data_IF_026039693613
#
_entry.id   IF_026039693613
#
_cell.length_a   1.000
_cell.length_b   1.000
_cell.length_c   1.000
_cell.angle_alpha   90.00
_cell.angle_beta   90.00
_cell.angle_gamma   90.00
#
_symmetry.space_group_name_H-M   'P 1'
#
loop_
_entity.id
_entity.type
_entity.pdbx_description
1 polymer ?
#
# COMPACT_ATOMS: atom_id res chain seq x y z
N UNK A 1 -26.31 31.60 -56.24
CA UNK A 1 -26.36 31.40 -54.95
C UNK A 1 -25.63 30.17 -53.93
N UNK A 2 -25.17 30.74 -52.76
CA UNK A 2 -24.28 30.02 -51.73
C UNK A 2 -23.65 28.89 -52.03
N UNK A 3 -22.79 29.42 -51.65
CA UNK A 3 -21.11 28.44 -50.83
C UNK A 3 -22.03 27.60 -49.36
N UNK A 4 -21.46 26.57 -49.32
CA UNK A 4 -21.59 25.52 -48.52
C UNK A 4 -20.18 25.57 -48.16
N UNK A 5 -20.10 25.83 -46.89
CA UNK A 5 -18.59 24.89 -46.36
C UNK A 5 -19.39 24.30 -45.05
N UNK A 6 -18.91 22.92 -44.96
CA UNK A 6 -18.92 22.00 -43.84
C UNK A 6 -18.09 21.98 -42.80
N UNK A 7 -18.10 22.80 -42.31
CA UNK A 7 -17.09 22.67 -40.89
C UNK A 7 -17.12 21.70 -39.68
N UNK A 8 -16.26 20.63 -39.81
CA UNK A 8 -17.18 19.03 -39.34
C UNK A 8 -16.00 19.45 -38.11
N UNK A 9 -16.78 20.01 -36.90
CA UNK A 9 -16.00 20.21 -35.42
C UNK A 9 -16.17 18.94 -34.82
N UNK A 10 -15.00 17.68 -34.78
CA UNK A 10 -14.39 16.96 -33.99
C UNK A 10 -14.55 17.36 -32.27
N UNK A 11 -15.69 17.69 -31.40
CA UNK A 11 -15.33 17.61 -29.99
C UNK A 11 -14.70 16.51 -29.51
N UNK A 12 -13.32 16.58 -29.20
CA UNK A 12 -12.74 15.71 -27.95
C UNK A 12 -13.73 15.86 -27.08
N UNK A 13 -14.01 14.11 -26.74
CA UNK A 13 -14.73 14.52 -25.31
C UNK A 13 -13.74 13.64 -24.64
N UNK A 14 -13.06 15.19 -23.45
CA UNK A 14 -12.28 14.30 -22.47
C UNK A 14 -12.80 13.98 -21.16
N UNK A 15 -12.70 12.79 -21.52
CA UNK A 15 -13.16 11.47 -20.23
C UNK A 15 -12.31 12.24 -19.44
N UNK A 16 -12.65 12.74 -18.40
CA UNK A 16 -11.88 13.60 -17.17
C UNK A 16 -12.19 12.04 -16.31
N UNK A 17 -11.35 10.81 -16.10
CA UNK A 17 -11.28 10.02 -15.18
C UNK A 17 -10.90 10.77 -14.01
N UNK A 18 -12.21 11.38 -12.88
CA UNK A 18 -11.67 11.52 -11.58
C UNK A 18 -10.89 10.02 -11.11
N UNK A 19 -9.86 10.46 -11.05
CA UNK A 19 -9.15 9.11 -10.15
C UNK A 19 -9.32 9.57 -8.32
N UNK A 20 -10.20 8.50 -8.71
CA UNK A 20 -10.56 8.35 -6.77
C UNK A 20 -9.47 7.64 -6.30
N UNK A 21 -8.73 8.53 -5.11
CA UNK A 21 -7.70 7.43 -4.63
C UNK A 21 -7.91 6.12 -3.74
N UNK A 22 -7.15 5.22 -4.43
CA UNK A 22 -7.26 3.80 -3.88
C UNK A 22 -7.11 3.59 -2.27
N UNK A 23 -8.05 3.04 -1.62
CA UNK A 23 -7.86 2.66 -0.22
C UNK A 23 -6.55 1.29 -0.37
N UNK A 24 -5.43 1.74 0.46
CA UNK A 24 -4.61 1.39 0.79
C UNK A 24 -4.26 0.40 2.10
N UNK A 25 -3.98 -0.75 2.35
CA UNK A 25 -3.97 -1.56 4.26
C UNK A 25 -2.01 -1.67 3.65
N UNK A 26 -1.22 -1.32 4.48
CA UNK A 26 0.66 -1.31 4.98
C UNK A 26 0.51 -2.37 6.25
N UNK A 27 0.88 -3.56 5.39
CA UNK A 27 1.08 -5.01 7.02
C UNK A 27 2.43 -5.08 6.78
N UNK A 28 2.71 -4.50 8.10
CA UNK A 28 3.96 -5.30 8.95
C UNK A 28 3.78 -6.63 9.77
N UNK A 29 4.79 -7.69 9.59
CA UNK A 29 4.77 -8.76 10.29
C UNK A 29 6.30 -9.23 10.30
N UNK A 30 6.24 -9.74 11.87
CA UNK A 30 7.24 -11.08 12.66
C UNK A 30 7.65 -12.01 11.53
N UNK A 31 6.85 -12.12 10.57
CA UNK A 31 6.82 -13.50 9.48
C UNK A 31 6.25 -13.64 8.40
N UNK A 32 6.05 -14.59 7.65
CA UNK A 32 4.94 -14.67 6.65
C UNK A 32 3.28 -14.72 6.99
N UNK A 33 2.65 -14.14 6.27
CA UNK A 33 0.86 -13.87 6.28
C UNK A 33 0.38 -14.32 5.17
N UNK A 34 -0.84 -14.14 5.07
CA UNK A 34 -1.88 -14.68 4.23
C UNK A 34 -2.96 -13.68 4.17
N UNK A 35 -3.62 -13.09 3.20
CA UNK A 35 -4.42 -11.72 3.16
C UNK A 35 -5.45 -12.91 2.45
N UNK A 36 -6.85 -12.81 3.17
CA UNK A 36 -8.27 -13.14 2.89
C UNK A 36 -9.07 -11.81 2.42
N UNK A 37 -9.08 -11.67 0.69
CA UNK A 37 -9.90 -10.39 0.41
C UNK A 37 -11.27 -9.94 1.08
N UNK A 38 -11.70 -9.14 0.96
CA UNK A 38 -12.91 -8.38 1.69
C UNK A 38 -14.03 -8.84 1.20
N UNK A 39 -15.54 -8.14 1.87
CA UNK A 39 -16.43 -8.61 1.89
C UNK A 39 -17.22 -9.22 0.53
N UNK A 40 -16.38 -9.56 -0.59
CA UNK A 40 -16.75 -9.66 -1.90
C UNK A 40 -15.71 -10.63 -2.13
N UNK A 41 -14.88 -11.23 -1.41
CA UNK A 41 -13.63 -12.37 -1.80
C UNK A 41 -13.35 -13.46 -1.18
N UNK A 42 -13.72 -14.45 -2.08
CA UNK A 42 -13.69 -15.74 -1.78
C UNK A 42 -12.38 -16.14 -2.08
N UNK A 43 -11.99 -16.78 -0.93
CA UNK A 43 -10.32 -17.13 -1.03
C UNK A 43 -9.06 -16.67 -0.18
N UNK A 44 -8.21 -17.36 0.01
CA UNK A 44 -6.67 -16.37 0.98
C UNK A 44 -6.13 -15.98 -0.60
N UNK A 45 -5.86 -14.94 -0.92
CA UNK A 45 -5.68 -13.79 -1.94
C UNK A 45 -4.29 -13.93 -2.33
N UNK A 46 -3.22 -14.48 -1.29
CA UNK A 46 -1.93 -14.40 -1.32
C UNK A 46 -0.78 -14.99 0.10
N UNK A 47 0.02 -15.28 -0.15
CA UNK A 47 1.02 -15.61 0.86
C UNK A 47 2.24 -14.38 0.58
N UNK A 48 2.22 -13.83 1.78
CA UNK A 48 2.90 -12.38 1.88
C UNK A 48 3.97 -12.46 3.04
N UNK A 49 5.15 -11.84 2.37
CA UNK A 49 6.36 -12.24 3.21
C UNK A 49 7.06 -11.09 4.32
N UNK A 50 6.25 -10.34 5.14
CA UNK A 50 6.59 -9.87 6.37
C UNK A 50 6.58 -8.13 5.80
N UNK A 51 6.23 -7.80 4.72
CA UNK A 51 5.66 -6.44 4.23
C UNK A 51 4.84 -6.69 3.10
N UNK A 52 3.51 -5.66 3.14
CA UNK A 52 3.09 -5.77 1.96
C UNK A 52 2.04 -4.09 2.21
N UNK A 53 1.92 -3.95 0.83
CA UNK A 53 0.76 -3.05 0.95
C UNK A 53 -0.29 -3.91 -0.19
N UNK A 54 -1.44 -3.57 0.38
CA UNK A 54 -2.95 -4.46 -0.10
C UNK A 54 -3.78 -3.61 -0.76
N UNK A 55 -4.44 -3.72 -1.57
CA UNK A 55 -5.33 -2.90 -1.99
C UNK A 55 -7.16 -3.48 -1.15
N UNK A 56 -8.08 -2.94 -1.01
CA UNK A 56 -9.29 -3.43 -1.13
C UNK A 56 -9.75 -4.71 -1.09
N UNK A 57 -9.52 -5.55 -2.75
CA UNK A 57 -9.04 -7.12 -3.06
C UNK A 57 -8.46 -7.26 -2.02
N UNK A 58 -7.67 -7.18 -1.43
CA UNK A 58 -6.71 -8.26 -0.56
C UNK A 58 -5.14 -8.57 -1.50
N UNK A 59 -5.22 -7.85 -2.86
CA UNK A 59 -3.78 -8.40 -3.69
C UNK A 59 -2.69 -7.36 -2.99
N UNK A 60 -1.32 -7.41 -3.61
CA UNK A 60 -0.02 -6.79 -3.44
C UNK A 60 -0.15 -5.79 -4.17
N UNK A 61 -0.20 -4.54 -4.32
CA UNK A 61 0.42 -3.78 -5.38
C UNK A 61 1.61 -3.55 -4.90
N UNK A 62 2.13 -3.92 -3.33
CA UNK A 62 4.10 -4.40 -2.94
C UNK A 62 4.16 -5.52 -2.07
N UNK A 63 5.16 -6.35 -2.57
CA UNK A 63 5.19 -7.19 -1.20
C UNK A 63 6.62 -7.84 -1.31
N UNK A 64 7.41 -7.38 -0.03
CA UNK A 64 8.76 -7.60 -0.24
C UNK A 64 9.04 -8.09 1.15
N UNK A 65 10.02 -9.23 1.34
CA UNK A 65 10.42 -9.56 2.73
C UNK A 65 11.40 -8.61 3.56
N UNK A 66 12.51 -8.08 2.56
CA UNK A 66 13.65 -7.32 2.72
C UNK A 66 13.89 -5.91 2.12
N UNK A 67 12.66 -5.12 2.29
CA UNK A 67 12.79 -3.43 1.53
C UNK A 67 13.64 -3.56 1.55
N UNK A 68 14.86 -2.59 0.75
CA UNK A 68 16.08 -2.45 0.91
C UNK A 68 17.51 -2.98 1.93
N UNK A 69 16.75 -4.68 1.46
CA UNK A 69 18.12 -5.61 1.87
C UNK A 69 18.05 -5.69 3.34
N UNK A 70 16.85 -4.70 4.08
CA UNK A 70 16.56 -5.30 6.11
C UNK A 70 15.19 -5.38 5.57
N UNK A 71 14.66 -6.54 7.05
CA UNK A 71 13.54 -6.44 7.69
C UNK A 71 12.77 -5.55 7.58
N UNK A 72 11.53 -5.77 7.27
CA UNK A 72 10.87 -4.14 7.48
C UNK A 72 10.23 -3.76 8.89
N UNK A 73 10.51 -4.50 9.56
CA UNK A 73 10.58 -4.06 11.27
C UNK A 73 11.45 -5.03 11.93
N UNK A 74 12.57 -4.51 12.71
CA UNK A 74 13.18 -4.69 13.68
C UNK A 74 13.51 -3.96 15.13
N UNK A 75 14.13 -4.66 15.66
CA UNK A 75 14.56 -3.97 17.23
C UNK A 75 15.67 -2.92 16.67
N UNK A 76 15.44 -1.65 15.88
CA UNK A 76 16.42 -0.89 16.44
C UNK A 76 16.07 0.73 17.10
N UNK A 77 16.49 1.20 18.04
CA UNK A 77 16.22 2.25 18.91
C UNK A 77 14.78 2.88 18.62
N UNK A 78 14.32 3.27 17.07
CA UNK A 78 13.07 4.33 16.87
C UNK A 78 12.46 3.78 16.04
N UNK A 79 12.79 2.43 15.51
CA UNK A 79 12.12 1.70 14.64
C UNK A 79 13.40 2.15 13.28
N UNK A 80 12.51 1.14 12.16
CA UNK A 80 13.06 1.23 10.84
C UNK A 80 12.48 2.01 10.28
N UNK A 81 13.08 2.97 9.19
CA UNK A 81 12.45 3.71 8.24
C UNK A 81 12.61 3.29 6.81
N UNK A 82 11.60 3.47 5.50
CA UNK A 82 12.35 3.21 4.18
C UNK A 82 11.15 3.76 3.34
N UNK A 83 11.47 4.48 2.36
CA UNK A 83 10.80 5.05 1.44
C UNK A 83 10.39 4.35 0.19
N UNK A 84 8.76 4.67 -0.09
CA UNK A 84 8.85 3.76 -1.62
C UNK A 84 8.23 4.57 -2.40
N UNK A 85 8.64 4.91 -3.61
CA UNK A 85 8.40 5.36 -4.98
C UNK A 85 7.74 4.96 -5.96
N UNK A 86 6.97 5.42 -6.62
CA UNK A 86 5.95 4.66 -7.67
C UNK A 86 4.73 5.23 -7.91
N UNK A 87 3.89 4.69 -9.07
CA UNK A 87 2.98 5.14 -9.96
C UNK A 87 1.18 5.35 -8.84
N UNK A 88 1.15 4.48 -7.56
CA UNK A 88 0.06 5.23 -6.61
C UNK A 88 0.28 6.28 -5.88
N UNK A 89 1.60 7.01 -5.70
CA UNK A 89 1.14 8.16 -5.40
C UNK A 89 2.64 9.40 -6.29
N UNK A 90 1.92 11.01 -5.81
CA UNK A 90 2.75 11.80 -6.57
C UNK A 90 4.02 12.03 -6.03
N UNK A 91 4.51 11.72 -4.59
CA UNK A 91 5.74 11.71 -3.69
C UNK A 91 5.86 10.35 -2.83
N UNK A 92 7.51 10.13 -3.06
CA UNK A 92 7.21 8.79 -2.56
C UNK A 92 7.24 9.06 -0.89
N UNK A 93 6.46 8.17 -0.43
CA UNK A 93 5.69 7.97 1.30
C UNK A 93 6.78 6.77 2.26
N UNK A 94 7.14 7.45 2.72
CA UNK A 94 7.75 7.17 4.32
C UNK A 94 7.04 6.13 5.26
N UNK A 95 7.51 5.08 5.34
CA UNK A 95 7.27 3.74 6.13
C UNK A 95 7.86 3.44 7.28
N UNK A 96 7.60 3.60 8.10
CA UNK A 96 8.14 3.15 9.49
C UNK A 96 8.04 2.65 10.44
N UNK A 97 8.49 1.48 11.01
CA UNK A 97 7.65 0.58 11.75
C UNK A 97 9.15 0.27 13.35
N UNK A 98 8.34 0.36 14.22
CA UNK A 98 8.84 0.13 15.89
C UNK A 98 8.60 -1.24 15.84
N UNK A 99 9.51 -2.31 16.13
CA UNK A 99 9.50 -3.30 16.76
C UNK A 99 9.69 -3.22 18.41
N UNK A 100 8.91 -4.18 19.09
CA UNK A 100 9.04 -4.51 20.30
C UNK A 100 10.36 -5.51 20.64
N UNK A 101 10.80 -5.50 21.82
CA UNK A 101 12.14 -6.43 22.02
C UNK A 101 12.23 -7.93 21.69
N UNK A 102 10.76 -8.36 21.13
CA UNK A 102 10.54 -9.72 20.83
C UNK A 102 11.11 -9.72 19.27
N UNK A 103 11.03 -8.46 18.62
CA UNK A 103 10.99 -8.71 17.13
C UNK A 103 9.52 -8.30 16.82
N UNK A 104 8.62 -8.26 17.36
CA UNK A 104 7.07 -8.20 16.95
C UNK A 104 7.25 -6.54 16.35
N UNK A 105 6.18 -6.38 15.23
CA UNK A 105 5.78 -4.96 15.21
C UNK A 105 4.83 -4.68 16.51
N UNK A 106 5.53 -3.01 16.91
CA UNK A 106 4.62 -2.71 18.37
C UNK A 106 4.09 -1.57 17.47
N UNK A 107 4.63 -0.16 16.36
CA UNK A 107 3.65 0.67 16.50
C UNK A 107 4.11 0.88 15.01
N UNK A 108 3.23 1.21 13.52
CA UNK A 108 3.53 1.61 12.44
C UNK A 108 3.15 2.80 11.70
N UNK A 109 3.90 3.43 10.85
CA UNK A 109 3.10 4.88 10.66
C UNK A 109 3.74 5.11 9.09
N UNK A 110 2.83 5.69 8.13
CA UNK A 110 2.92 5.72 7.12
C UNK A 110 2.53 7.58 6.85
N UNK A 111 3.99 8.06 6.43
CA UNK A 111 3.89 9.33 5.96
C UNK A 111 4.35 10.14 4.64
N UNK A 112 3.57 11.09 4.14
CA UNK A 112 3.62 11.76 2.89
C UNK A 112 5.41 11.86 3.23
N UNK A 113 6.02 12.79 2.16
CA UNK A 113 7.22 13.23 1.95
C UNK A 113 7.74 14.33 2.69
N UNK A 114 6.89 15.05 3.26
CA UNK A 114 6.58 16.24 4.31
C UNK A 114 6.70 15.86 5.70
N UNK A 115 6.21 14.64 5.75
CA UNK A 115 6.59 14.54 7.39
C UNK A 115 5.23 14.33 7.90
N UNK A 116 4.16 14.55 7.44
CA UNK A 116 2.86 14.14 7.51
C UNK A 116 2.49 13.01 8.14
N UNK A 117 1.67 12.61 9.04
CA UNK A 117 1.22 11.36 9.22
C UNK A 117 0.08 11.29 8.28
N UNK A 118 0.03 10.12 7.64
CA UNK A 118 -1.33 9.68 6.90
C UNK A 118 -1.99 8.52 7.26
N UNK A 119 -1.32 7.58 8.00
CA UNK A 119 -1.83 6.66 8.71
C UNK A 119 -1.04 5.90 9.88
N UNK A 120 -2.01 5.75 11.11
CA UNK A 120 -0.77 4.88 12.30
C UNK A 120 -1.51 4.10 12.59
N UNK A 121 -0.62 3.01 12.90
CA UNK A 121 -1.00 1.20 13.72
C UNK A 121 -0.22 1.28 14.73
N UNK A 122 -1.21 0.20 15.71
CA UNK A 122 -0.35 -0.30 16.73
C UNK A 122 -0.19 -1.80 16.63
N UNK A 123 0.40 -2.87 17.16
CA UNK A 123 0.05 -4.21 17.17
C UNK A 123 -1.03 -4.42 17.30
N UNK A 124 -1.44 -5.15 15.81
CA UNK A 124 -2.71 -6.18 16.15
C UNK A 124 -2.10 -7.86 17.15
N UNK A 125 -3.15 -8.28 17.33
CA UNK A 125 -3.11 -9.93 18.12
C UNK A 125 -4.39 -10.28 17.70
N UNK A 126 -5.42 -9.75 17.10
CA UNK A 126 -6.16 -10.22 16.35
C UNK A 126 -6.56 -10.75 14.90
N UNK A 127 -6.62 -11.74 14.60
CA UNK A 127 -6.55 -12.38 13.48
C UNK A 127 -7.60 -11.72 11.82
N UNK A 128 -8.48 -10.72 12.58
CA UNK A 128 -9.30 -9.84 11.90
C UNK A 128 -9.56 -8.67 11.99
N UNK A 129 -9.22 -7.99 10.85
CA UNK A 129 -8.57 -6.59 10.72
C UNK A 129 -9.60 -5.97 9.59
N UNK A 130 -9.84 -5.03 9.73
CA UNK A 130 -11.50 -4.16 8.90
C UNK A 130 -11.41 -4.44 7.28
N UNK A 131 -11.88 -5.34 7.09
CA UNK A 131 -12.32 -5.84 5.61
C UNK A 131 -11.45 -6.58 5.34
N UNK A 132 -10.47 -7.56 5.78
CA UNK A 132 -9.35 -8.58 5.40
C UNK A 132 -9.29 -9.40 6.54
N UNK A 133 -9.03 -10.47 6.46
CA UNK A 133 -8.35 -11.17 7.47
C UNK A 133 -7.12 -11.86 6.77
N UNK A 134 -5.94 -11.71 7.80
CA UNK A 134 -5.25 -11.66 8.31
C UNK A 134 -4.23 -12.69 9.00
N UNK A 135 -4.26 -13.81 8.73
CA UNK A 135 -3.79 -15.10 9.69
C UNK A 135 -2.35 -14.94 10.33
N UNK A 136 -2.33 -13.66 11.35
CA UNK A 136 -0.98 -13.60 11.97
C UNK A 136 -1.05 -12.98 13.30
N UNK A 137 0.07 -13.46 14.03
CA UNK A 137 0.45 -13.10 15.95
C UNK A 137 1.42 -11.81 15.15
N UNK A 138 1.56 -10.85 16.50
CA UNK A 138 2.35 -9.85 16.03
C UNK A 138 2.37 -9.07 14.52
N UNK A 139 1.33 -8.46 14.58
CA UNK A 139 1.50 -7.24 13.05
C UNK A 139 1.44 -5.75 13.35
N UNK A 140 1.09 -5.39 12.91
CA UNK A 140 1.28 -3.74 12.46
C UNK A 140 0.62 -3.41 11.29
N UNK A 141 -0.86 -3.02 11.22
CA UNK A 141 -1.45 -2.48 10.25
C UNK A 141 -1.70 -1.10 9.85
N UNK A 142 -1.59 -0.37 8.79
CA UNK A 142 -1.74 1.47 8.40
C UNK A 142 -3.00 1.33 7.40
N UNK A 143 -3.76 1.87 7.54
CA UNK A 143 -4.78 2.21 6.45
C UNK A 143 -4.52 3.75 5.78
N UNK A 144 -4.51 3.46 5.04
CA UNK A 144 -3.84 5.20 4.06
C UNK A 144 -4.43 5.32 2.96
N UNK A 145 -5.07 6.67 2.40
CA UNK A 145 -5.41 6.44 0.89
C UNK A 145 -4.17 7.00 -0.05
N UNK A 146 -4.12 5.93 -1.48
CA UNK A 146 -3.50 6.50 -2.20
C UNK A 146 -3.36 7.98 -2.72
N UNK A 147 -2.86 8.54 -4.12
CA UNK A 147 -2.83 9.78 -4.88
C UNK A 147 -4.16 9.07 -6.03
N UNK A 148 -3.95 8.63 -6.92
CA UNK A 148 -4.55 8.14 -7.74
C UNK A 148 -5.23 7.03 -7.62
N UNK A 149 -6.53 6.79 -8.70
CA UNK A 149 -7.17 5.25 -8.42
C UNK A 149 -6.08 4.13 -9.15
N UNK A 150 -6.22 3.03 -8.71
CA UNK A 150 -5.94 1.66 -9.39
C UNK A 150 -4.30 1.72 -9.01
N UNK A 151 -3.79 1.78 -7.94
CA UNK A 151 -2.36 1.12 -7.80
C UNK A 151 -2.33 -0.22 -8.40
N UNK A 152 -1.14 -0.81 -9.76
CA UNK A 152 -1.18 -1.73 -10.14
C UNK A 152 -0.30 -2.53 -8.95
N UNK A 153 -1.36 -3.70 -9.48
CA UNK A 153 -0.74 -5.03 -8.50
C UNK A 153 0.31 -5.29 -9.03
N UNK A 154 1.71 -5.85 -7.89
CA UNK A 154 2.39 -6.06 -7.98
C UNK A 154 2.90 -7.57 -9.01
N UNK A 155 3.37 -7.56 -9.83
CA UNK A 155 3.67 -8.86 -11.22
C UNK A 155 5.11 -9.12 -11.34
N UNK A 156 5.85 -8.18 -10.08
CA UNK A 156 7.76 -8.97 -10.22
C UNK A 156 8.02 -7.45 -10.40
N UNK A 157 7.48 -6.93 -11.35
CA UNK A 157 8.26 -5.57 -12.04
C UNK A 157 7.12 -4.13 -11.57
N UNK A 158 6.25 -4.50 -10.42
CA UNK A 158 5.37 -3.93 -10.07
C UNK A 158 5.95 -1.97 -9.78
N UNK A 159 5.11 -1.27 -10.35
CA UNK A 159 5.97 0.44 -10.42
C UNK A 159 6.03 1.07 -9.16
N UNK A 160 5.95 -0.12 -7.99
CA UNK A 160 6.55 0.77 -6.80
C UNK A 160 7.79 0.22 -6.22
N UNK A 161 8.65 1.11 -5.70
CA UNK A 161 10.15 0.56 -5.94
C UNK A 161 10.76 1.43 -4.18
N UNK A 162 11.80 0.41 -3.53
CA UNK A 162 12.25 1.49 -2.01
C UNK A 162 13.61 1.98 -3.52
N UNK A 163 13.21 3.90 -2.51
CA UNK A 163 14.59 4.50 -2.86
C UNK A 163 15.65 5.00 -1.76
N UNK A 164 15.30 4.85 -0.33
CA UNK A 164 16.15 4.83 0.51
C UNK A 164 15.44 3.83 2.12
N UNK A 165 16.18 3.42 2.64
CA UNK A 165 15.89 3.06 3.62
C UNK A 165 17.02 2.17 4.48
#
# INVERSE_FOLDING_TARGET
>A
MYTSARALFVGILSISTSAYAEHLRVVWSSGAFGAIGGPSGSGTNGGYTGFAILNDAGEAVYDQSYPNDHSPCYNTGDGRTFTIEGDCWDTGRVFHCKSDFGGAPKTCEVKDSNGNVLGSGTQQKDTEFIGIAIGIDATCVVEFDSDGSGCPVDDGHGPLHVTSG
#
